data_IF_714706229896
#
_entry.id   IF_714706229896
#
_cell.length_a   1.000
_cell.length_b   1.000
_cell.length_c   1.000
_cell.angle_alpha   90.00
_cell.angle_beta   90.00
_cell.angle_gamma   90.00
#
_symmetry.space_group_name_H-M   'P 1'
#
loop_
_entity.id
_entity.type
_entity.pdbx_description
1 polymer ?
#
# COMPACT_ATOMS: atom_id res chain seq x y z
N UNK A 1 -15.81 22.96 1.09
CA UNK A 1 -15.87 21.65 1.16
C UNK A 1 -15.74 20.79 -0.12
N UNK A 2 -16.83 21.18 -0.91
CA UNK A 2 -16.93 20.62 -2.44
C UNK A 2 -15.99 20.53 -3.40
N UNK A 3 -15.45 22.16 -3.43
CA UNK A 3 -14.76 22.29 -4.38
C UNK A 3 -12.88 21.75 -4.25
N UNK A 4 -12.64 21.30 -3.27
CA UNK A 4 -11.21 20.81 -3.15
C UNK A 4 -11.76 19.32 -3.19
N UNK A 5 -12.83 18.41 -3.14
CA UNK A 5 -12.68 17.32 -3.26
C UNK A 5 -12.93 17.29 -5.00
N UNK A 6 -13.91 18.11 -5.46
CA UNK A 6 -13.93 17.87 -6.90
C UNK A 6 -12.24 18.57 -7.89
N UNK A 7 -11.50 19.09 -7.03
CA UNK A 7 -10.09 19.38 -7.64
C UNK A 7 -9.01 18.04 -7.80
N UNK A 8 -9.07 17.72 -6.28
CA UNK A 8 -8.52 16.25 -5.86
C UNK A 8 -9.09 15.29 -6.97
N UNK A 9 -9.84 14.83 -7.57
CA UNK A 9 -10.75 14.14 -8.64
C UNK A 9 -9.86 14.34 -9.84
N UNK A 10 -10.11 15.64 -10.02
CA UNK A 10 -9.65 15.99 -11.74
C UNK A 10 -8.19 15.96 -11.38
N UNK A 11 -7.56 16.00 -11.00
CA UNK A 11 -6.17 15.85 -10.27
C UNK A 11 -5.72 14.63 -10.68
N UNK A 12 -6.07 13.72 -9.92
CA UNK A 12 -6.41 11.88 -10.37
C UNK A 12 -6.41 12.06 -11.88
N UNK A 13 -7.63 12.16 -12.11
CA UNK A 13 -7.93 12.02 -13.97
C UNK A 13 -6.85 12.61 -14.82
N UNK A 14 -6.25 13.38 -14.33
CA UNK A 14 -5.51 14.23 -15.15
C UNK A 14 -3.82 13.27 -14.90
N UNK A 15 -3.50 12.75 -13.78
CA UNK A 15 -2.56 11.86 -13.95
C UNK A 15 -2.80 10.56 -14.58
N UNK A 16 -4.04 9.86 -14.02
CA UNK A 16 -4.25 8.59 -15.19
C UNK A 16 -3.73 8.62 -16.44
N UNK A 17 -4.68 9.92 -16.52
CA UNK A 17 -4.67 10.07 -18.16
C UNK A 17 -3.14 10.19 -18.95
N UNK A 18 -2.70 11.20 -18.08
CA UNK A 18 -0.91 11.24 -18.50
C UNK A 18 0.12 10.27 -18.64
N UNK A 19 -0.47 9.44 -17.99
CA UNK A 19 0.01 7.94 -17.37
C UNK A 19 -0.17 7.07 -18.73
N UNK A 20 -1.77 6.98 -18.61
CA UNK A 20 -1.66 6.22 -20.32
C UNK A 20 -1.37 6.26 -21.07
N UNK A 21 -0.91 7.68 -21.89
CA UNK A 21 -0.73 8.10 -22.81
C UNK A 21 1.16 7.98 -23.13
N UNK A 22 1.74 8.02 -21.92
CA UNK A 22 3.09 7.88 -22.09
C UNK A 22 3.72 6.11 -21.86
N UNK A 23 2.87 5.33 -22.39
CA UNK A 23 3.46 3.83 -23.59
C UNK A 23 4.43 3.10 -22.35
N UNK A 24 3.96 1.89 -21.91
CA UNK A 24 5.11 0.75 -21.91
C UNK A 24 6.02 0.68 -20.62
N UNK A 25 5.91 1.44 -19.19
CA UNK A 25 7.06 1.21 -17.97
C UNK A 25 5.93 1.60 -17.05
N UNK A 26 4.53 1.13 -16.63
CA UNK A 26 3.47 0.84 -15.58
C UNK A 26 4.57 0.31 -14.44
N UNK A 27 6.07 -0.17 -14.71
CA UNK A 27 6.37 -0.64 -13.34
C UNK A 27 7.60 0.43 -12.65
N UNK A 28 7.67 1.62 -13.50
CA UNK A 28 8.18 2.60 -12.54
C UNK A 28 7.13 3.91 -12.42
N UNK A 29 5.73 3.06 -12.38
CA UNK A 29 4.51 3.69 -11.84
C UNK A 29 4.56 4.36 -10.36
N UNK A 30 5.33 3.94 -9.16
CA UNK A 30 5.67 5.01 -8.30
C UNK A 30 6.30 5.71 -7.99
N UNK A 31 7.11 5.68 -9.03
CA UNK A 31 8.33 6.80 -9.42
C UNK A 31 8.16 7.94 -10.01
N UNK A 32 8.23 8.67 -9.66
CA UNK A 32 8.50 10.40 -9.99
C UNK A 32 7.44 11.53 -9.57
N UNK A 33 7.47 12.39 -10.38
CA UNK A 33 6.53 13.83 -10.02
C UNK A 33 5.19 13.55 -10.47
N UNK A 34 5.00 12.81 -11.02
CA UNK A 34 3.28 12.45 -11.09
C UNK A 34 2.71 11.39 -10.29
N UNK A 35 3.86 10.94 -9.65
CA UNK A 35 2.78 9.93 -8.49
C UNK A 35 2.97 10.40 -7.79
N UNK A 36 3.88 11.28 -7.21
CA UNK A 36 3.42 12.53 -6.31
C UNK A 36 2.81 13.01 -5.71
N UNK A 37 2.15 14.02 -7.19
CA UNK A 37 0.84 14.54 -7.42
C UNK A 37 -0.76 13.61 -7.35
N UNK A 38 -0.62 12.82 -7.59
CA UNK A 38 -1.47 11.54 -7.33
C UNK A 38 -1.57 11.50 -5.91
N UNK A 39 -0.91 11.10 -5.37
CA UNK A 39 -0.73 11.08 -3.98
C UNK A 39 -1.34 11.99 -2.84
N UNK A 40 -0.81 13.43 -3.45
CA UNK A 40 -1.30 14.51 -2.78
C UNK A 40 -2.83 14.92 -3.12
N UNK A 41 -3.37 14.50 -4.74
CA UNK A 41 -4.40 14.29 -4.82
C UNK A 41 -5.34 13.46 -3.64
N UNK A 42 -5.06 12.21 -3.60
CA UNK A 42 -5.75 10.83 -2.79
C UNK A 42 -5.82 11.60 -1.34
N UNK A 43 -4.75 12.37 -0.56
CA UNK A 43 -4.34 12.70 0.32
C UNK A 43 -5.66 13.82 0.37
N UNK A 44 -5.97 14.55 -0.32
CA UNK A 44 -6.61 16.06 0.07
C UNK A 44 -7.95 14.94 -0.71
N UNK A 45 -8.44 13.98 -0.96
CA UNK A 45 -9.71 13.77 -1.21
C UNK A 45 -9.85 12.61 0.57
N UNK A 46 -9.12 12.20 0.44
CA UNK A 46 -9.15 11.74 2.28
C UNK A 46 -9.18 12.72 3.07
N UNK A 47 -8.73 14.08 3.14
CA UNK A 47 -9.09 15.31 4.55
C UNK A 47 -10.46 15.72 4.33
N UNK A 48 -10.61 15.82 2.63
CA UNK A 48 -12.06 16.47 2.57
C UNK A 48 -13.44 15.39 2.75
N UNK A 49 -13.62 13.96 3.01
CA UNK A 49 -14.35 13.07 3.18
C UNK A 49 -14.98 13.49 5.14
N UNK A 50 -15.79 13.10 5.32
CA UNK A 50 -16.87 13.34 6.41
C UNK A 50 -15.97 12.45 7.33
N UNK A 51 -15.38 12.32 8.63
CA UNK A 51 -14.87 11.47 9.35
C UNK A 51 -16.32 10.56 9.44
N UNK A 52 -15.60 9.23 9.04
CA UNK A 52 -16.77 8.09 9.42
C UNK A 52 -15.45 6.91 10.49
N UNK A 53 -16.37 6.65 11.50
CA UNK A 53 -15.91 5.91 12.80
C UNK A 53 -16.59 4.84 12.00
N UNK A 54 -15.83 3.43 11.76
CA UNK A 54 -16.13 2.56 11.76
C UNK A 54 -14.63 1.36 12.65
N UNK A 55 -14.94 0.52 13.63
CA UNK A 55 -14.46 -0.30 14.49
C UNK A 55 -13.67 -1.19 13.40
N UNK A 56 -14.12 -2.33 12.59
CA UNK A 56 -13.51 -2.65 11.58
C UNK A 56 -12.68 -2.13 10.65
N UNK A 57 -13.03 -1.01 9.94
CA UNK A 57 -12.54 -0.55 8.66
C UNK A 57 -11.22 0.35 9.61
N UNK A 58 -11.32 0.59 10.65
CA UNK A 58 -10.18 0.94 11.29
C UNK A 58 -9.16 0.29 11.65
N UNK A 59 -9.49 -0.68 11.99
CA UNK A 59 -8.48 -2.12 12.40
C UNK A 59 -7.67 -2.47 11.08
N UNK A 60 -8.66 -2.97 9.87
CA UNK A 60 -7.97 -3.12 8.62
C UNK A 60 -7.21 -2.16 8.18
N UNK A 61 -7.65 -0.98 8.52
CA UNK A 61 -6.74 0.52 7.91
C UNK A 61 -5.14 0.55 8.51
N UNK A 62 -5.01 -0.01 9.78
CA UNK A 62 -4.58 0.50 11.24
C UNK A 62 -3.51 -0.54 11.07
N UNK A 63 -3.66 -2.59 10.42
CA UNK A 63 -3.27 -3.50 10.32
C UNK A 63 -2.40 -3.41 8.64
N UNK A 64 -3.31 -2.94 8.24
CA UNK A 64 -2.42 -2.51 6.34
C UNK A 64 -1.27 -1.66 6.66
N UNK A 65 -1.42 -0.47 7.43
CA UNK A 65 -0.47 0.64 7.53
C UNK A 65 0.78 0.15 8.48
N UNK A 66 0.51 -0.68 9.12
CA UNK A 66 1.66 -1.81 10.26
C UNK A 66 2.34 -2.37 8.95
N UNK A 67 1.75 -3.33 8.08
CA UNK A 67 2.30 -4.15 7.41
C UNK A 67 2.97 -3.55 6.46
N UNK A 68 2.50 -2.07 6.21
CA UNK A 68 2.97 -1.47 4.89
C UNK A 68 4.90 -0.69 5.76
N UNK A 69 4.78 -0.07 6.96
CA UNK A 69 5.41 0.11 7.77
C UNK A 69 6.54 -0.86 7.40
N UNK A 70 6.73 -2.19 8.11
CA UNK A 70 7.26 -3.40 8.38
C UNK A 70 8.61 -3.78 6.97
N UNK A 71 7.29 -3.20 5.68
CA UNK A 71 8.09 -4.05 4.35
C UNK A 71 8.61 -2.93 4.06
N UNK A 72 8.80 -1.31 4.16
CA UNK A 72 9.00 -0.54 3.71
C UNK A 72 10.62 -0.14 4.88
N UNK A 73 10.82 -0.72 5.91
CA UNK A 73 11.98 -1.24 6.30
C UNK A 73 12.98 -1.80 5.64
N UNK A 74 14.22 -0.73 6.01
CA UNK A 74 15.31 -0.93 4.72
C UNK A 74 15.83 -2.52 4.57
N UNK A 75 16.07 -3.37 5.76
CA UNK A 75 16.26 -4.69 5.80
C UNK A 75 15.38 -5.52 5.56
N UNK A 76 14.14 -5.33 5.84
CA UNK A 76 13.28 -6.40 5.74
C UNK A 76 12.88 -6.18 4.00
N UNK A 77 12.73 -5.04 3.48
CA UNK A 77 12.66 -4.45 1.74
C UNK A 77 13.66 -5.65 1.23
N UNK A 78 14.59 -5.37 1.62
CA UNK A 78 16.22 -6.25 1.02
C UNK A 78 15.30 -7.73 1.28
N UNK A 79 15.68 -8.04 2.55
CA UNK A 79 15.50 -9.59 2.30
C UNK A 79 14.06 -10.15 1.77
N UNK A 80 12.94 -9.73 2.46
CA UNK A 80 11.85 -9.98 1.55
C UNK A 80 11.64 -10.00 0.20
N UNK A 81 12.07 -9.10 -0.52
CA UNK A 81 11.87 -9.25 -2.05
C UNK A 81 12.89 -9.67 -3.03
N UNK A 82 14.06 -9.03 -2.25
CA UNK A 82 15.46 -9.95 -3.10
C UNK A 82 15.62 -11.43 -2.80
N UNK A 83 15.89 -11.82 -1.30
CA UNK A 83 16.31 -13.26 -1.20
C UNK A 83 15.12 -14.14 -0.98
N UNK A 84 13.88 -13.73 -0.30
CA UNK A 84 12.84 -14.41 -0.07
C UNK A 84 11.88 -15.07 -1.46
N UNK A 85 11.70 -13.27 -1.98
CA UNK A 85 10.47 -13.20 -3.12
C UNK A 85 11.27 -13.48 -4.51
N UNK A 86 12.51 -13.19 -4.57
CA UNK A 86 13.68 -13.28 -6.05
C UNK A 86 12.67 -12.65 -6.98
N UNK A 87 11.86 -11.39 -6.58
CA UNK A 87 11.38 -10.70 -7.68
C UNK A 87 11.82 -9.87 -8.88
N UNK A 88 12.83 -10.22 -8.82
CA UNK A 88 13.63 -9.24 -10.12
C UNK A 88 13.62 -10.47 -11.02
N UNK A 89 13.32 -11.33 -10.53
CA UNK A 89 13.38 -12.70 -11.96
C UNK A 89 12.14 -12.88 -12.49
N UNK A 90 10.83 -12.67 -11.51
CA UNK A 90 9.43 -12.29 -11.41
C UNK A 90 8.77 -11.20 -12.86
N UNK A 91 9.69 -10.28 -12.64
CA UNK A 91 9.12 -8.70 -13.56
C UNK A 91 9.32 -8.90 -15.14
N UNK A 92 10.00 -9.94 -15.51
CA UNK A 92 10.37 -10.30 -16.77
C UNK A 92 9.41 -11.31 -17.78
N UNK A 93 8.20 -11.99 -16.40
CA UNK A 93 7.45 -12.85 -17.64
C UNK A 93 5.93 -12.00 -17.71
N UNK A 94 4.94 -12.94 -18.08
CA UNK A 94 4.25 -11.74 -18.51
C UNK A 94 3.36 -11.15 -17.77
N UNK A 95 2.94 -9.84 -18.22
CA UNK A 95 2.41 -9.19 -16.91
C UNK A 95 0.84 -9.28 -16.26
N UNK A 96 0.13 -10.02 -17.03
CA UNK A 96 -1.19 -10.86 -16.14
C UNK A 96 -0.43 -11.61 -14.47
N UNK A 97 0.33 -12.34 -15.03
CA UNK A 97 0.90 -13.05 -14.07
C UNK A 97 1.54 -12.24 -12.45
N UNK A 98 2.40 -11.50 -12.99
CA UNK A 98 2.95 -10.09 -12.32
C UNK A 98 1.90 -9.90 -11.39
N UNK A 99 0.85 -8.84 -11.91
CA UNK A 99 -0.46 -8.56 -11.29
C UNK A 99 -0.88 -9.85 -10.19
N UNK A 100 -0.98 -10.77 -10.86
CA UNK A 100 -1.96 -11.83 -9.94
C UNK A 100 -1.21 -12.36 -8.68
N UNK A 101 0.14 -12.47 -8.95
CA UNK A 101 1.47 -12.72 -7.75
C UNK A 101 1.58 -11.41 -6.46
N UNK A 102 1.58 -10.04 -7.13
CA UNK A 102 1.40 -8.99 -6.29
C UNK A 102 -0.17 -9.20 -5.85
N UNK A 103 -0.82 -9.54 -6.14
CA UNK A 103 -2.01 -9.58 -4.84
C UNK A 103 -1.78 -10.72 -4.11
N UNK A 104 -1.36 -11.65 -5.01
CA UNK A 104 -1.32 -13.07 -3.62
C UNK A 104 -0.05 -12.72 -2.69
N UNK A 105 1.38 -12.20 -3.02
CA UNK A 105 2.31 -11.76 -2.11
C UNK A 105 1.38 -10.49 -1.09
N UNK A 106 0.89 -9.64 -1.28
CA UNK A 106 0.23 -8.54 -0.19
C UNK A 106 -0.72 -8.89 0.59
N UNK A 107 -1.64 -10.08 -0.12
CA UNK A 107 -2.78 -10.70 0.68
C UNK A 107 -1.92 -11.53 1.71
N UNK A 108 -0.82 -12.31 1.61
CA UNK A 108 -0.29 -13.28 2.41
C UNK A 108 0.74 -12.75 3.75
N UNK A 109 1.37 -11.02 2.87
CA UNK A 109 2.14 -10.43 3.91
C UNK A 109 0.97 -9.85 4.88
N UNK A 110 0.19 -9.00 4.58
CA UNK A 110 -0.69 -8.49 5.63
C UNK A 110 -1.31 -9.48 6.63
N UNK A 111 -1.51 -11.28 5.85
CA UNK A 111 -2.00 -11.85 6.72
C UNK A 111 -0.78 -12.65 8.00
N UNK A 112 0.88 -12.14 7.39
CA UNK A 112 1.75 -12.53 8.50
C UNK A 112 1.87 -11.63 9.57
N UNK A 113 1.36 -10.36 8.76
CA UNK A 113 1.53 -8.78 10.00
C UNK A 113 0.39 -9.47 10.88
N UNK A 114 -0.56 -9.51 10.56
CA UNK A 114 -1.53 -9.82 11.24
C UNK A 114 -1.52 -11.00 12.46
N UNK A 115 -0.66 -12.04 12.11
CA UNK A 115 0.05 -12.85 13.02
C UNK A 115 0.92 -12.40 14.02
N UNK A 116 1.70 -11.42 13.69
CA UNK A 116 2.74 -10.83 14.56
C UNK A 116 1.98 -10.38 15.07
N UNK A 117 1.14 -9.08 15.29
CA UNK A 117 -0.09 -8.64 16.06
C UNK A 117 -0.48 -9.38 17.37
N UNK A 118 -0.78 -10.26 16.71
CA UNK A 118 -1.67 -11.54 17.63
C UNK A 118 -0.42 -11.90 19.10
N UNK A 119 0.70 -12.21 18.21
CA UNK A 119 1.99 -12.82 19.13
C UNK A 119 2.13 -11.50 19.67
N UNK A 120 2.31 -10.20 19.49
CA UNK A 120 2.63 -9.34 20.02
C UNK A 120 1.83 -8.91 21.47
N UNK A 121 0.05 -9.08 21.39
CA UNK A 121 -0.54 -8.95 22.11
C UNK A 121 -1.27 -10.11 23.00
N UNK A 122 -0.63 -11.16 22.74
CA UNK A 122 -0.70 -12.25 23.65
C UNK A 122 0.72 -12.07 25.08
N UNK A 123 1.90 -11.83 24.47
CA UNK A 123 3.08 -11.43 24.71
C UNK A 123 2.49 -10.59 25.90
N UNK A 124 2.38 -9.15 25.53
CA UNK A 124 1.78 -7.98 26.51
C UNK A 124 1.19 -8.85 27.60
N UNK A 125 -0.07 -9.37 27.34
CA UNK A 125 -1.22 -9.65 28.03
C UNK A 125 -0.12 -10.68 29.06
N UNK A 126 1.03 -11.11 28.81
CA UNK A 126 1.95 -12.25 29.92
C UNK A 126 2.80 -11.27 30.75
N UNK A 127 3.34 -10.10 29.89
CA UNK A 127 3.83 -9.21 30.77
C UNK A 127 3.67 -8.25 31.66
N UNK A 128 2.45 -7.72 31.51
CA UNK A 128 1.93 -7.17 32.38
C UNK A 128 0.64 -7.97 32.72
N UNK A 129 0.75 -9.02 34.00
CA UNK A 129 0.18 -9.85 34.66
C UNK A 129 -1.11 -8.71 35.16
N UNK A 130 -2.49 -8.30 35.22
CA UNK A 130 -3.13 -7.82 36.37
C UNK A 130 -3.30 -7.82 37.44
#
# INVERSE_FOLDING_TARGET
MGHIYIGGLILELISIMVLRNHGDKMIHFPYGIISMVSAFGLFNIGISMKSFYNKFINYIASSVLAAYLITEDLFIRIWLWNDFLHVPKLQNYNYLFFLLYGIVISTLLVSVCRLIDKIYEQIEKMIVPN
#
